data_IF_807649909553
#
_entry.id   IF_807649909553
#
_cell.length_a   1.000
_cell.length_b   1.000
_cell.length_c   1.000
_cell.angle_alpha   90.00
_cell.angle_beta   90.00
_cell.angle_gamma   90.00
#
_symmetry.space_group_name_H-M   'P 1'
#
loop_
_entity.id
_entity.type
_entity.pdbx_description
1 polymer ?
#
# COMPACT_ATOMS: atom_id res chain seq x y z
N UNK A 1 12.76 57.11 3.35
CA UNK A 1 12.75 55.55 4.33
C UNK A 1 11.36 54.77 3.74
N UNK A 2 10.71 54.84 3.36
CA UNK A 2 9.38 53.98 2.45
C UNK A 2 10.38 53.12 1.12
N UNK A 3 11.14 54.27 0.46
CA UNK A 3 11.40 53.49 -0.92
C UNK A 3 12.73 52.30 -0.51
N UNK A 4 13.36 52.75 0.64
CA UNK A 4 14.62 52.10 1.49
C UNK A 4 13.44 50.20 1.92
N UNK A 5 12.31 50.90 2.74
CA UNK A 5 11.79 49.53 3.08
C UNK A 5 10.74 48.76 2.16
N UNK A 6 10.45 49.46 1.08
CA UNK A 6 10.16 48.38 -0.69
C UNK A 6 11.09 47.93 -1.25
N UNK A 7 12.35 48.49 -1.23
CA UNK A 7 13.50 47.49 -2.22
C UNK A 7 14.05 46.73 -1.25
N UNK A 8 14.09 46.88 0.29
CA UNK A 8 14.50 45.74 0.94
C UNK A 8 13.91 44.71 1.06
N UNK A 9 12.37 45.03 0.97
CA UNK A 9 11.01 44.01 0.85
C UNK A 9 11.18 43.08 -0.15
N UNK A 10 11.27 43.76 -1.55
CA UNK A 10 11.56 42.85 -3.00
C UNK A 10 12.95 43.02 -2.94
N UNK A 11 13.67 43.09 -2.24
CA UNK A 11 14.81 42.19 -2.51
C UNK A 11 14.59 41.04 -1.61
N UNK A 12 14.10 40.69 -0.43
CA UNK A 12 13.49 39.56 0.38
C UNK A 12 12.39 38.87 -0.46
N UNK A 13 11.63 39.19 -1.12
CA UNK A 13 11.02 38.55 -1.97
C UNK A 13 11.41 37.67 -3.02
N UNK A 14 12.46 38.50 -3.75
CA UNK A 14 13.49 37.80 -4.83
C UNK A 14 14.58 36.70 -4.28
N UNK A 15 14.90 36.69 -3.14
CA UNK A 15 15.56 35.93 -2.47
C UNK A 15 14.89 34.89 -2.38
N UNK A 16 13.71 34.53 -1.36
CA UNK A 16 12.87 34.21 -1.40
C UNK A 16 12.33 32.82 -2.13
N UNK A 17 12.31 33.67 -3.81
CA UNK A 17 11.56 33.38 -4.78
C UNK A 17 12.75 32.51 -5.40
N UNK A 18 14.09 32.98 -5.20
CA UNK A 18 15.10 32.11 -5.77
C UNK A 18 15.81 30.71 -4.76
N UNK A 19 15.74 30.94 -3.74
CA UNK A 19 15.35 29.92 -2.69
C UNK A 19 14.07 28.99 -2.97
N UNK A 20 13.00 29.49 -2.83
CA UNK A 20 12.05 28.08 -3.13
C UNK A 20 12.18 27.78 -4.67
N UNK A 21 12.91 28.01 -5.69
CA UNK A 21 13.30 27.80 -7.18
C UNK A 21 14.29 26.79 -7.02
N UNK A 22 15.29 26.73 -6.13
CA UNK A 22 16.27 26.36 -5.44
C UNK A 22 15.74 24.68 -4.80
N UNK A 23 14.99 25.11 -4.24
CA UNK A 23 14.44 23.68 -3.16
C UNK A 23 13.30 23.23 -4.80
N UNK A 24 12.65 23.64 -5.07
CA UNK A 24 11.81 22.68 -6.31
C UNK A 24 12.35 22.24 -7.72
N UNK A 25 13.62 22.89 -7.72
CA UNK A 25 14.71 22.22 -8.36
C UNK A 25 14.72 20.97 -8.17
N UNK A 26 16.10 21.31 -6.84
CA UNK A 26 16.67 20.27 -6.84
C UNK A 26 15.59 18.36 -6.14
N UNK A 27 14.34 19.00 -5.77
CA UNK A 27 13.24 18.26 -5.55
C UNK A 27 12.67 17.30 -6.75
N UNK A 28 12.71 18.37 -8.25
CA UNK A 28 12.10 17.66 -8.96
C UNK A 28 12.66 17.21 -10.22
N UNK A 29 13.93 17.15 -9.61
CA UNK A 29 14.76 16.48 -10.91
C UNK A 29 15.69 15.08 -10.31
N UNK A 30 15.49 14.10 -10.43
CA UNK A 30 15.73 12.52 -10.29
C UNK A 30 17.25 12.52 -10.29
N UNK A 31 17.92 12.12 -8.72
CA UNK A 31 19.57 11.70 -9.25
C UNK A 31 19.85 10.73 -10.03
N UNK A 32 21.16 11.12 -10.51
CA UNK A 32 21.59 10.18 -11.30
C UNK A 32 21.92 8.89 -11.10
N UNK A 33 21.97 8.21 -9.95
CA UNK A 33 21.95 7.04 -9.68
C UNK A 33 20.68 6.74 -9.23
N UNK A 34 19.82 7.20 -9.26
CA UNK A 34 18.66 6.65 -8.93
C UNK A 34 18.08 6.36 -10.75
N UNK A 35 18.24 7.03 -11.91
CA UNK A 35 18.24 6.87 -12.73
C UNK A 35 18.66 5.95 -13.57
N UNK A 36 20.07 5.45 -12.96
CA UNK A 36 20.78 4.27 -13.65
C UNK A 36 19.85 2.51 -12.80
N UNK A 37 19.13 3.34 -11.83
CA UNK A 37 18.34 1.98 -11.15
C UNK A 37 17.05 1.93 -11.70
N UNK A 38 16.26 2.94 -12.06
CA UNK A 38 14.94 2.83 -13.07
C UNK A 38 14.78 2.37 -14.21
N UNK A 39 14.24 1.31 -14.27
CA UNK A 39 13.77 0.42 -15.80
C UNK A 39 13.44 1.94 -16.66
N UNK A 40 13.74 1.00 -18.17
CA UNK A 40 13.05 1.63 -18.92
C UNK A 40 11.90 2.75 -18.99
N UNK A 41 12.08 3.75 -19.62
CA UNK A 41 10.32 4.50 -19.59
C UNK A 41 9.51 3.63 -20.00
N UNK A 42 8.17 3.85 -19.39
CA UNK A 42 7.60 3.08 -20.54
C UNK A 42 6.40 3.98 -21.87
N UNK A 43 6.38 3.35 -22.90
CA UNK A 43 5.84 4.04 -23.99
C UNK A 43 4.35 3.71 -24.01
N UNK A 44 3.89 4.49 -24.59
CA UNK A 44 2.48 3.93 -25.21
C UNK A 44 1.84 2.75 -25.93
N UNK A 45 2.77 2.97 -26.85
CA UNK A 45 3.14 0.99 -27.84
C UNK A 45 3.44 -0.12 -26.41
N UNK A 46 4.26 0.23 -25.47
CA UNK A 46 4.37 -0.81 -24.44
C UNK A 46 3.89 -1.04 -24.09
N UNK A 47 2.64 -0.38 -22.81
CA UNK A 47 1.23 0.21 -22.03
C UNK A 47 0.49 -1.07 -22.58
N UNK A 48 0.13 -0.54 -24.38
CA UNK A 48 -0.94 -1.16 -25.42
C UNK A 48 -1.01 -2.55 -25.15
N UNK A 49 0.94 -2.96 -25.98
CA UNK A 49 0.85 -4.03 -25.94
C UNK A 49 0.72 -5.08 -24.81
N UNK A 50 1.12 -4.97 -23.24
CA UNK A 50 1.11 -5.14 -21.84
C UNK A 50 -0.47 -5.49 -21.26
N UNK A 51 -1.58 -4.36 -22.15
CA UNK A 51 -2.65 -4.14 -21.73
C UNK A 51 -3.67 -5.54 -22.48
N UNK A 52 -3.42 -5.27 -23.56
CA UNK A 52 -3.72 -6.31 -24.57
C UNK A 52 -3.37 -7.43 -24.30
N UNK A 53 -2.46 -7.67 -24.31
CA UNK A 53 -2.10 -9.61 -23.38
C UNK A 53 -2.58 -9.92 -22.21
N UNK A 54 -2.90 -9.38 -21.66
CA UNK A 54 -3.21 -9.38 -19.88
C UNK A 54 -5.01 -9.42 -20.63
N UNK A 55 -5.45 -8.60 -21.08
CA UNK A 55 -6.67 -8.67 -21.39
C UNK A 55 -7.35 -9.81 -22.12
N UNK A 56 -6.43 -10.58 -23.33
CA UNK A 56 -6.74 -11.91 -23.82
C UNK A 56 -6.51 -12.75 -23.21
N UNK A 57 -4.92 -12.40 -22.39
CA UNK A 57 -4.28 -14.40 -21.27
C UNK A 57 -5.21 -14.52 -20.22
N UNK A 58 -5.44 -13.49 -19.79
CA UNK A 58 -5.98 -13.41 -18.18
C UNK A 58 -5.31 -14.13 -17.25
N UNK A 59 -3.87 -13.59 -16.93
CA UNK A 59 -3.02 -14.72 -16.35
C UNK A 59 -3.44 -15.48 -14.89
N UNK A 60 -3.83 -16.86 -15.04
CA UNK A 60 -3.87 -17.08 -13.90
C UNK A 60 -3.29 -17.32 -12.83
N UNK A 61 -3.44 -16.86 -11.88
CA UNK A 61 -2.17 -16.43 -10.64
C UNK A 61 -2.02 -18.05 -9.93
N UNK A 62 -3.35 -19.24 -10.15
CA UNK A 62 -3.42 -20.33 -9.18
C UNK A 62 -1.85 -20.69 -9.59
N UNK A 63 -1.10 -20.90 -10.73
CA UNK A 63 -0.02 -21.41 -10.74
C UNK A 63 1.18 -21.20 -9.90
N UNK A 64 1.24 -20.47 -9.26
CA UNK A 64 2.10 -19.37 -8.62
C UNK A 64 1.82 -19.99 -6.71
N UNK A 65 0.57 -20.42 -6.49
CA UNK A 65 0.06 -20.73 -5.45
C UNK A 65 1.20 -21.77 -5.21
N UNK A 66 1.57 -22.08 -3.46
CA UNK A 66 2.50 -23.28 -2.35
C UNK A 66 0.42 -24.15 -3.00
N UNK A 67 0.78 -25.59 -2.42
CA UNK A 67 0.18 -26.52 -2.64
C UNK A 67 -1.08 -26.52 -1.17
N UNK A 68 -2.22 -26.99 -1.53
CA UNK A 68 -3.02 -26.66 0.00
C UNK A 68 -2.43 -27.67 0.82
N UNK A 69 -2.52 -26.45 2.12
CA UNK A 69 -2.48 -27.40 3.79
C UNK A 69 -3.32 -28.19 4.50
N UNK A 70 -4.67 -27.90 4.52
CA UNK A 70 -5.48 -28.93 4.85
C UNK A 70 -5.74 -27.95 6.15
N UNK A 71 -5.70 -26.75 6.63
CA UNK A 71 -5.56 -26.51 7.83
C UNK A 71 -7.05 -25.65 8.17
N UNK A 72 -7.15 -24.69 9.02
CA UNK A 72 -8.21 -23.43 9.83
C UNK A 72 -7.02 -22.49 9.54
N UNK A 73 -8.48 -21.48 8.91
CA UNK A 73 -7.94 -19.81 8.25
C UNK A 73 -8.59 -19.13 9.53
N UNK A 74 -7.69 -17.80 9.98
CA UNK A 74 -8.54 -17.02 10.47
C UNK A 74 -7.96 -15.50 9.65
N UNK A 75 -8.54 -14.96 9.06
CA UNK A 75 -7.93 -13.68 8.22
C UNK A 75 -8.43 -12.16 9.14
N UNK A 76 -8.01 -11.87 9.80
CA UNK A 76 -8.22 -10.65 10.68
C UNK A 76 -7.73 -9.42 9.46
N UNK A 77 -8.64 -8.46 8.93
CA UNK A 77 -8.76 -7.97 7.70
C UNK A 77 -9.23 -8.45 6.52
N UNK A 78 -9.82 -9.50 6.64
CA UNK A 78 -10.36 -10.29 5.57
C UNK A 78 -10.90 -10.12 4.29
N UNK A 79 -11.77 -8.77 4.83
CA UNK A 79 -12.11 -8.12 3.76
C UNK A 79 -11.39 -7.10 3.04
N UNK A 80 -10.36 -6.56 3.26
CA UNK A 80 -9.42 -5.15 3.12
C UNK A 80 -8.72 -5.61 1.15
N UNK A 81 -7.73 -5.48 0.92
CA UNK A 81 -7.06 -5.10 -0.25
C UNK A 81 -6.04 -6.48 -0.43
N UNK A 82 -5.22 -6.46 0.99
CA UNK A 82 -4.62 -7.95 1.07
C UNK A 82 -5.22 -8.92 1.33
N UNK A 83 -5.72 -8.88 2.75
CA UNK A 83 -6.49 -10.02 3.69
C UNK A 83 -7.98 -10.56 2.58
N UNK A 84 -8.31 -9.74 1.83
CA UNK A 84 -9.23 -10.34 0.62
C UNK A 84 -8.50 -11.27 -0.27
N UNK A 85 -7.01 -11.19 -0.31
CA UNK A 85 -6.38 -11.44 -1.55
C UNK A 85 -5.56 -13.14 -1.13
N UNK A 86 -5.28 -12.89 0.30
CA UNK A 86 -5.41 -14.09 0.81
C UNK A 86 -6.43 -15.10 1.18
N UNK A 87 -7.71 -14.70 1.10
CA UNK A 87 -9.05 -15.44 1.26
C UNK A 87 -9.02 -16.24 -0.07
N UNK A 88 -9.04 -15.34 -1.44
CA UNK A 88 -8.92 -16.04 -2.27
C UNK A 88 -7.52 -16.69 -2.97
N UNK A 89 -6.83 -16.58 -2.72
CA UNK A 89 -5.50 -17.80 -2.95
C UNK A 89 -6.19 -19.14 -1.86
N UNK A 90 -6.48 -18.80 -1.16
CA UNK A 90 -6.28 -19.69 0.14
C UNK A 90 -7.46 -20.79 -0.99
N UNK A 91 -8.84 -20.02 -1.25
CA UNK A 91 -9.86 -21.35 -2.20
C UNK A 91 -9.43 -21.80 -3.32
N UNK A 92 -8.56 -20.63 -3.75
CA UNK A 92 -7.79 -20.81 -4.70
C UNK A 92 -6.83 -21.89 -5.32
N UNK A 93 -6.11 -22.20 -4.18
CA UNK A 93 -5.57 -23.26 -3.86
C UNK A 93 -5.88 -24.71 -3.32
N UNK A 94 -7.28 -24.13 -2.76
CA UNK A 94 -8.11 -25.43 -3.14
C UNK A 94 -8.83 -25.72 -1.20
N UNK A 95 -8.07 -24.71 -0.36
CA UNK A 95 -8.91 -24.70 0.76
C UNK A 95 -10.12 -24.79 1.19
N UNK A 96 -11.34 -26.01 1.63
CA UNK A 96 -12.41 -25.69 2.11
C UNK A 96 -12.90 -24.64 2.52
N UNK A 97 -13.64 -23.71 2.22
CA UNK A 97 -14.37 -22.56 2.20
C UNK A 97 -14.96 -22.01 3.75
N UNK A 98 -15.14 -23.40 4.32
CA UNK A 98 -15.81 -23.66 5.70
C UNK A 98 -14.68 -23.62 6.64
N UNK A 99 -13.49 -23.89 6.85
CA UNK A 99 -12.20 -23.82 6.92
C UNK A 99 -12.03 -22.50 7.21
N UNK A 100 -12.42 -21.24 6.34
CA UNK A 100 -11.21 -20.51 6.48
C UNK A 100 -12.38 -19.47 7.04
N UNK A 101 -12.24 -18.26 8.02
CA UNK A 101 -12.79 -17.32 9.03
C UNK A 101 -12.60 -15.96 8.24
N UNK A 102 -13.44 -14.99 7.92
CA UNK A 102 -12.55 -13.61 7.78
C UNK A 102 -13.31 -12.60 9.15
N UNK A 103 -12.43 -12.22 9.68
CA UNK A 103 -12.61 -11.31 10.60
C UNK A 103 -12.38 -10.04 10.33
N UNK A 104 -13.36 -8.82 10.10
CA UNK A 104 -13.56 -7.84 9.70
C UNK A 104 -14.12 -6.72 9.94
N UNK A 105 -14.00 -5.29 10.07
CA UNK A 105 -15.65 -4.52 10.25
C UNK A 105 -16.53 -4.40 9.70
N UNK A 106 -16.00 -5.03 7.69
CA UNK A 106 -16.92 -4.74 6.75
C UNK A 106 -16.85 -6.11 6.26
N UNK A 107 -18.51 -6.58 5.88
CA UNK A 107 -18.33 -8.05 5.20
C UNK A 107 -17.74 -7.90 3.99
N UNK A 108 -17.18 -9.54 3.77
CA UNK A 108 -16.34 -9.67 2.62
C UNK A 108 -17.02 -9.12 1.22
N UNK A 109 -16.06 -8.95 0.14
CA UNK A 109 -16.73 -8.19 -0.99
C UNK A 109 -16.41 -8.79 -2.29
N UNK A 110 -15.23 -9.69 -2.37
CA UNK A 110 -14.91 -10.11 -3.29
C UNK A 110 -15.31 -11.22 -4.07
N UNK A 111 -14.73 -11.95 -5.03
CA UNK A 111 -16.07 -12.88 -5.93
C UNK A 111 -15.51 -14.07 -5.13
N UNK A 112 -14.72 -15.00 -5.36
CA UNK A 112 -14.67 -15.89 -4.60
C UNK A 112 -15.00 -16.71 -3.28
N UNK A 113 -14.79 -15.53 -2.31
CA UNK A 113 -15.24 -15.03 -0.80
C UNK A 113 -16.79 -15.05 -0.78
N UNK A 114 -17.56 -14.61 -1.64
CA UNK A 114 -19.14 -14.02 -1.75
C UNK A 114 -19.65 -15.26 -1.81
N UNK A 115 -19.18 -16.08 -3.30
CA UNK A 115 -19.78 -17.11 -4.44
C UNK A 115 -19.40 -18.27 -3.51
N UNK A 116 -18.35 -18.45 -2.36
CA UNK A 116 -18.42 -19.53 -1.64
C UNK A 116 -18.80 -19.26 -0.61
N UNK A 117 -19.16 -18.20 -0.14
CA UNK A 117 -20.00 -18.33 1.76
C UNK A 117 -19.06 -18.45 2.61
N UNK A 118 -17.85 -17.96 2.20
CA UNK A 118 -17.08 -17.53 3.61
C UNK A 118 -17.68 -17.37 4.87
N UNK A 119 -17.35 -18.17 5.90
CA UNK A 119 -17.83 -17.68 6.82
C UNK A 119 -16.90 -16.52 7.29
N UNK A 120 -18.01 -15.30 7.80
CA UNK A 120 -17.80 -13.96 8.27
C UNK A 120 -18.40 -13.76 9.34
N UNK A 121 -17.10 -12.95 10.20
CA UNK A 121 -17.23 -12.72 11.56
C UNK A 121 -17.29 -11.00 11.94
N UNK A 122 -17.81 -10.23 12.50
CA UNK A 122 -17.65 -8.59 12.32
C UNK A 122 -16.80 -8.31 13.40
N UNK A 123 -15.64 -8.00 13.61
CA UNK A 123 -14.09 -7.80 14.57
C UNK A 123 -13.97 -7.01 14.15
N UNK A 124 -13.92 -5.91 15.85
CA UNK A 124 -12.89 -4.70 16.06
C UNK A 124 -11.85 -5.33 16.48
N UNK A 125 -10.55 -5.25 16.25
CA UNK A 125 -9.16 -5.52 16.79
C UNK A 125 -8.94 -4.96 17.98
N UNK A 126 -9.93 -3.75 18.34
CA UNK A 126 -9.51 -3.16 19.11
C UNK A 126 -10.20 -2.94 20.60
N UNK A 127 -11.52 -4.36 20.50
CA UNK A 127 -11.62 -4.63 21.74
C UNK A 127 -11.88 -6.00 21.38
N UNK A 128 -10.75 -6.86 22.92
CA UNK A 128 -10.76 -8.12 23.01
C UNK A 128 -11.79 -9.14 23.36
N UNK A 129 -12.62 -8.54 23.46
CA UNK A 129 -14.32 -9.31 23.50
C UNK A 129 -14.40 -9.88 22.05
N UNK A 130 -14.40 -8.73 21.06
CA UNK A 130 -15.03 -8.66 19.96
C UNK A 130 -13.83 -10.10 19.28
N UNK A 131 -12.41 -9.68 19.35
CA UNK A 131 -11.74 -10.74 19.12
C UNK A 131 -11.55 -11.80 19.86
N UNK A 132 -11.68 -12.01 20.63
CA UNK A 132 -12.10 -13.33 21.08
C UNK A 132 -13.20 -14.46 20.75
N UNK A 133 -14.61 -13.67 20.19
CA UNK A 133 -15.32 -14.19 19.60
C UNK A 133 -15.13 -14.84 18.68
N UNK A 134 -14.00 -14.25 17.72
CA UNK A 134 -13.77 -15.22 16.44
C UNK A 134 -13.40 -16.56 16.53
N UNK A 135 -12.46 -16.57 17.70
CA UNK A 135 -11.51 -17.70 18.40
C UNK A 135 -12.67 -18.95 18.74
N UNK A 136 -13.44 -18.24 19.74
CA UNK A 136 -14.31 -19.23 20.24
C UNK A 136 -15.50 -19.74 19.60
N UNK A 137 -15.76 -18.97 18.39
CA UNK A 137 -16.97 -19.30 17.32
C UNK A 137 -16.37 -20.83 16.76
N UNK A 138 -17.67 -21.66 17.42
CA UNK A 138 -17.39 -23.33 16.84
C UNK A 138 -17.10 -23.28 15.31
N UNK A 139 -16.06 -24.33 15.05
CA UNK A 139 -15.67 -25.08 13.51
C UNK A 139 -16.94 -26.18 13.15
N UNK A 140 -16.73 -26.49 12.19
CA UNK A 140 -17.43 -27.50 11.47
C UNK A 140 -16.64 -28.72 12.15
N UNK A 141 -17.34 -29.90 12.31
CA UNK A 141 -17.34 -30.64 12.73
C UNK A 141 -16.02 -31.27 11.99
N UNK A 142 -15.71 -31.40 10.93
CA UNK A 142 -14.69 -32.07 9.93
C UNK A 142 -13.27 -31.19 9.88
N UNK A 143 -13.51 -30.14 10.52
CA UNK A 143 -12.40 -28.95 10.35
C UNK A 143 -11.65 -28.59 11.85
N UNK A 144 -12.70 -29.14 13.26
CA UNK A 144 -12.22 -28.73 14.44
C UNK A 144 -11.21 -29.38 14.81
N UNK A 145 -10.32 -29.97 14.59
CA UNK A 145 -9.42 -31.01 15.23
C UNK A 145 -7.87 -30.28 14.16
N UNK A 146 -8.88 -29.66 12.96
CA UNK A 146 -7.20 -28.65 11.49
C UNK A 146 -6.60 -27.93 12.72
N UNK A 147 -5.15 -28.27 12.67
CA UNK A 147 -4.29 -26.76 13.06
C UNK A 147 -4.73 -25.34 12.66
N UNK A 148 -4.25 -24.52 13.02
CA UNK A 148 -4.66 -23.29 12.66
C UNK A 148 -3.75 -22.07 12.67
N UNK A 149 -4.10 -21.57 11.20
CA UNK A 149 -3.23 -20.55 10.80
C UNK A 149 -3.74 -19.30 10.63
N UNK A 150 -3.45 -18.07 11.63
CA UNK A 150 -3.50 -16.81 11.69
C UNK A 150 -3.03 -15.76 10.37
N UNK A 151 -3.64 -15.06 9.42
CA UNK A 151 -3.48 -13.96 8.70
C UNK A 151 -3.90 -12.44 9.68
N UNK A 152 -2.91 -11.70 9.69
CA UNK A 152 -3.11 -10.43 10.41
C UNK A 152 -3.12 -9.25 9.45
N UNK A 153 -4.15 -8.60 8.87
CA UNK A 153 -3.76 -7.77 7.91
C UNK A 153 -4.52 -6.49 8.76
N UNK A 154 -4.65 -6.57 9.68
CA UNK A 154 -5.31 -5.25 9.84
C UNK A 154 -4.55 -3.70 10.02
N UNK A 155 -4.55 -2.82 9.33
CA UNK A 155 -4.25 -1.36 9.98
C UNK A 155 -4.73 -0.21 10.07
N UNK A 156 -4.67 0.55 10.57
CA UNK A 156 -5.23 2.28 10.70
C UNK A 156 -3.39 2.73 9.55
N UNK A 157 -4.13 3.06 8.55
CA UNK A 157 -3.17 3.70 7.56
C UNK A 157 -3.94 5.50 7.31
N UNK A 158 -2.90 6.28 7.43
CA UNK A 158 -3.24 7.45 7.26
C UNK A 158 -1.51 7.94 7.10
N UNK A 159 -1.26 8.76 6.14
CA UNK A 159 0.04 9.33 5.95
C UNK A 159 0.50 10.59 6.41
N UNK A 160 -0.68 11.18 6.53
CA UNK A 160 -0.28 12.87 6.90
C UNK A 160 0.14 12.98 8.15
N UNK A 161 0.11 12.40 9.18
CA UNK A 161 0.23 12.58 10.79
C UNK A 161 1.50 11.71 11.20
N UNK A 162 2.25 12.64 11.67
CA UNK A 162 4.34 12.62 12.61
C UNK A 162 4.40 12.68 13.72
N UNK A 163 3.34 13.38 14.47
CA UNK A 163 3.26 14.12 15.50
C UNK A 163 2.46 13.51 16.63
N UNK A 164 2.98 13.05 18.39
CA UNK A 164 2.12 12.71 18.74
C UNK A 164 1.07 12.66 19.29
N UNK A 165 0.63 13.64 18.78
CA UNK A 165 -1.01 14.16 18.97
C UNK A 165 -1.86 12.88 18.33
N UNK A 166 -1.46 12.63 17.01
CA UNK A 166 -1.99 11.75 15.89
C UNK A 166 -1.74 10.63 16.43
N UNK A 167 -0.94 9.99 17.30
CA UNK A 167 -0.63 8.70 17.37
C UNK A 167 -1.48 7.95 18.41
N UNK A 168 -2.72 8.18 19.08
CA UNK A 168 -3.30 7.67 19.94
C UNK A 168 -3.71 6.51 19.34
N UNK A 169 -4.88 6.67 17.93
CA UNK A 169 -5.87 5.54 17.25
C UNK A 169 -4.83 5.11 16.63
N UNK A 170 -3.48 5.27 15.96
CA UNK A 170 -2.57 3.97 15.06
C UNK A 170 -1.97 3.24 16.70
N UNK A 171 -1.95 3.60 17.66
CA UNK A 171 -1.43 2.69 18.58
C UNK A 171 -2.46 1.79 19.21
N UNK A 172 -3.76 2.21 19.32
CA UNK A 172 -4.70 1.66 19.45
C UNK A 172 -5.44 0.22 18.10
N UNK A 173 -5.10 0.80 17.27
CA UNK A 173 -5.60 -0.03 16.09
C UNK A 173 -4.35 -1.09 15.73
N UNK A 174 -3.12 -0.06 15.33
CA UNK A 174 -1.64 -0.90 14.76
C UNK A 174 -1.26 -1.66 15.83
N UNK A 175 -0.88 -1.69 17.26
CA UNK A 175 -0.09 -2.20 18.13
C UNK A 175 -1.37 -2.73 18.79
N UNK A 176 -1.84 -2.64 19.99
CA UNK A 176 -2.41 -2.80 21.05
C UNK A 176 -3.79 -3.65 20.07
N UNK A 177 -4.27 -3.28 18.39
CA UNK A 177 -5.06 -4.35 17.93
C UNK A 177 -4.04 -6.09 17.43
N UNK A 178 -2.99 -5.29 17.16
CA UNK A 178 -2.48 -6.99 16.97
C UNK A 178 -1.95 -7.35 18.16
N UNK A 179 -1.52 -6.40 19.18
CA UNK A 179 -1.47 -7.67 20.30
C UNK A 179 -2.87 -8.47 20.64
N UNK A 180 -4.07 -7.67 20.59
CA UNK A 180 -5.06 -8.65 21.48
C UNK A 180 -5.16 -10.07 20.56
N UNK A 181 -4.74 -9.28 18.84
CA UNK A 181 -5.28 -10.86 18.20
C UNK A 181 -4.11 -12.01 17.93
N UNK A 182 -2.77 -11.51 18.47
CA UNK A 182 -1.61 -12.43 18.49
C UNK A 182 -1.54 -13.02 19.93
N UNK A 183 -2.64 -12.64 20.84
CA UNK A 183 -2.65 -13.66 22.39
C UNK A 183 -3.92 -14.17 21.99
N UNK A 184 -4.81 -13.79 21.70
CA UNK A 184 -6.04 -14.85 21.61
C UNK A 184 -6.18 -15.70 20.35
N UNK A 185 -4.82 -15.56 19.11
CA UNK A 185 -4.44 -16.81 18.62
C UNK A 185 -3.60 -17.43 19.33
N UNK A 186 -2.46 -17.62 20.21
CA UNK A 186 -1.78 -18.16 20.77
C UNK A 186 -2.76 -18.87 21.77
N UNK A 187 -3.68 -18.42 22.33
CA UNK A 187 -4.67 -19.20 23.85
C UNK A 187 -5.90 -19.53 22.67
N UNK A 188 -5.94 -19.51 21.16
CA UNK A 188 -6.67 -20.49 20.66
C UNK A 188 -6.14 -21.54 19.71
N UNK A 189 -4.79 -21.83 20.46
CA UNK A 189 -3.94 -23.34 19.76
C UNK A 189 -3.63 -22.83 18.74
N UNK A 190 -3.38 -21.55 18.13
CA UNK A 190 -2.80 -21.15 16.75
C UNK A 190 -1.25 -21.35 16.92
N UNK A 191 -0.84 -22.43 15.88
CA UNK A 191 0.87 -22.60 15.52
C UNK A 191 1.45 -22.07 14.61
N UNK A 192 0.94 -20.72 13.75
CA UNK A 192 1.41 -20.09 12.29
C UNK A 192 0.69 -18.79 12.16
N UNK A 193 1.30 -17.63 13.06
CA UNK A 193 0.73 -16.51 13.05
C UNK A 193 2.16 -15.38 11.79
N UNK A 194 1.00 -15.10 10.85
CA UNK A 194 1.59 -14.05 10.10
C UNK A 194 1.05 -12.98 9.86
N UNK A 195 1.49 -11.80 10.07
CA UNK A 195 1.46 -10.45 9.91
C UNK A 195 2.28 -9.44 8.82
N UNK A 196 1.03 -8.73 8.05
CA UNK A 196 1.21 -7.55 7.26
C UNK A 196 1.84 -6.23 7.95
N UNK A 197 3.26 -6.27 8.02
CA UNK A 197 3.81 -4.99 8.73
C UNK A 197 3.51 -4.59 7.09
N UNK A 198 4.71 -3.02 6.92
CA UNK A 198 4.84 -2.48 5.81
C UNK A 198 6.60 -2.12 5.57
N UNK A 199 6.83 -1.96 4.55
CA UNK A 199 8.61 -1.63 4.04
C UNK A 199 8.56 -0.22 4.66
N UNK A 200 7.54 0.30 4.50
CA UNK A 200 7.79 1.87 5.82
C UNK A 200 8.30 1.88 6.44
N UNK A 201 8.49 0.81 7.47
CA UNK A 201 9.49 0.76 8.70
C UNK A 201 11.36 1.05 8.49
N UNK A 202 11.49 1.05 7.44
CA UNK A 202 12.81 1.48 7.19
C UNK A 202 12.89 3.17 6.57
N UNK A 203 12.22 3.32 6.33
CA UNK A 203 12.10 5.06 6.14
C UNK A 203 11.98 6.14 7.13
N UNK A 204 13.29 6.42 6.48
CA UNK A 204 14.06 8.12 7.44
C UNK A 204 13.61 8.98 6.99
N UNK A 205 13.24 9.99 7.90
CA UNK A 205 12.43 11.72 7.46
C UNK A 205 13.75 12.25 6.54
N UNK A 206 13.14 13.30 5.74
CA UNK A 206 13.72 13.78 4.44
C UNK A 206 13.19 15.58 5.39
N UNK A 207 14.71 16.15 5.32
CA UNK A 207 14.64 17.41 5.20
C UNK A 207 14.47 18.04 3.76
N UNK A 208 13.70 18.81 3.29
CA UNK A 208 13.14 18.95 1.90
C UNK A 208 14.03 20.97 1.40
N UNK A 209 14.08 21.62 3.46
CA UNK A 209 14.84 22.43 2.71
C UNK A 209 16.35 22.06 3.08
N UNK A 210 16.64 22.53 1.95
CA UNK A 210 18.75 22.61 1.43
C UNK A 210 19.27 23.94 1.48
N UNK A 211 20.66 23.53 1.64
CA UNK A 211 21.42 24.88 1.64
C UNK A 211 21.37 25.33 0.43
N UNK A 212 21.74 26.28 -0.30
CA UNK A 212 21.87 26.59 -1.51
C UNK A 212 23.04 26.41 -2.76
N UNK A 213 24.23 25.39 -2.12
CA UNK A 213 24.64 24.37 -2.28
C UNK A 213 24.88 23.09 -2.58
N UNK A 214 23.81 22.69 -2.12
CA UNK A 214 23.14 21.32 -1.84
C UNK A 214 22.10 20.84 -3.07
N UNK A 215 22.81 20.03 -3.85
CA UNK A 215 22.24 19.64 -5.06
C UNK A 215 20.80 18.52 -4.86
N UNK A 216 20.22 18.18 -4.11
CA UNK A 216 19.21 17.05 -3.68
C UNK A 216 19.17 17.05 -1.91
N UNK A 217 17.87 16.99 -1.11
CA UNK A 217 17.90 16.99 0.36
C UNK A 217 18.43 14.99 0.39
N UNK A 218 18.96 15.07 1.72
CA UNK A 218 19.92 13.88 2.42
C UNK A 218 18.71 13.44 2.40
N UNK A 219 18.96 11.64 2.38
CA UNK A 219 17.93 10.69 2.81
C UNK A 219 16.87 10.80 1.25
N UNK A 220 16.87 11.76 0.63
CA UNK A 220 16.02 11.66 -0.72
C UNK A 220 15.63 10.44 -1.65
N UNK A 221 16.99 9.06 -1.40
CA UNK A 221 17.60 8.20 -1.86
C UNK A 221 17.78 6.82 -0.75
N UNK A 222 16.92 6.17 -0.92
CA UNK A 222 17.29 4.98 0.56
C UNK A 222 16.92 3.76 -0.02
N UNK A 223 18.05 3.08 0.40
CA UNK A 223 18.35 1.51 -0.29
C UNK A 223 18.01 1.05 1.34
N UNK A 224 16.80 -0.16 1.06
CA UNK A 224 16.33 -0.85 2.38
C UNK A 224 16.40 -2.19 2.08
N UNK A 225 17.68 -2.91 3.20
CA UNK A 225 18.20 -3.93 2.63
C UNK A 225 17.23 -5.12 3.42
N UNK A 226 15.89 -4.58 4.00
CA UNK A 226 15.57 -5.79 4.77
C UNK A 226 16.17 -5.45 6.15
N UNK A 227 16.73 -4.38 7.02
CA UNK A 227 17.29 -4.68 8.03
C UNK A 227 16.16 -4.61 9.15
N UNK A 228 16.84 -4.50 10.25
CA UNK A 228 15.75 -4.09 11.25
C UNK A 228 15.46 -2.73 11.34
N UNK A 229 14.17 -2.24 11.94
CA UNK A 229 13.93 -0.91 12.16
C UNK A 229 14.84 0.00 12.93
N UNK A 230 14.87 1.32 12.31
CA UNK A 230 15.85 2.09 13.77
C UNK A 230 15.46 2.16 14.93
N UNK A 231 15.90 2.83 16.28
CA UNK A 231 15.25 2.41 17.57
C UNK A 231 13.93 2.90 17.59
N UNK A 232 12.74 2.33 18.18
CA UNK A 232 11.62 2.43 18.14
C UNK A 232 11.64 4.04 18.81
N UNK A 233 11.70 5.17 18.41
CA UNK A 233 11.19 6.86 18.77
C UNK A 233 10.47 7.33 17.56
N UNK A 234 9.71 8.02 18.05
CA UNK A 234 8.48 8.38 16.83
C UNK A 234 9.48 8.92 15.34
N UNK A 235 10.57 10.23 16.04
CA UNK A 235 11.18 10.73 15.31
C UNK A 235 12.18 10.27 14.58
N UNK A 236 12.57 8.74 14.72
CA UNK A 236 13.14 7.91 13.65
C UNK A 236 12.31 7.93 12.23
N UNK A 237 11.57 7.88 12.50
CA UNK A 237 10.02 7.66 11.75
C UNK A 237 9.54 8.65 10.87
N UNK A 238 9.26 8.21 9.75
CA UNK A 238 8.48 9.03 8.67
C UNK A 238 6.96 9.50 9.13
N UNK A 239 6.31 8.80 10.37
CA UNK A 239 5.81 9.35 10.81
C UNK A 239 4.77 8.53 11.08
N UNK A 240 3.47 8.67 12.28
CA UNK A 240 3.21 7.63 12.99
C UNK A 240 2.56 6.33 12.42
N UNK A 241 2.21 6.21 11.28
CA UNK A 241 2.01 4.63 10.59
C UNK A 241 3.23 4.03 10.59
N UNK A 242 4.12 4.17 9.86
CA UNK A 242 5.86 3.59 9.84
C UNK A 242 5.97 3.23 11.44
N UNK A 243 5.76 4.22 12.75
CA UNK A 243 6.48 3.68 13.72
C UNK A 243 5.74 2.88 14.10
N UNK A 244 4.29 3.35 13.90
CA UNK A 244 3.08 1.55 14.79
C UNK A 244 3.64 0.34 14.05
N UNK A 245 3.47 0.40 13.07
CA UNK A 245 3.82 -0.47 11.83
C UNK A 245 4.98 -1.66 12.46
N UNK A 246 6.05 -0.44 13.21
CA UNK A 246 7.51 -1.07 13.57
C UNK A 246 7.29 -1.71 14.93
N UNK A 247 6.84 -0.90 15.85
CA UNK A 247 5.99 -1.56 17.11
C UNK A 247 4.79 -2.85 16.92
N UNK A 248 4.32 -3.36 16.16
CA UNK A 248 3.54 -4.07 15.84
C UNK A 248 4.05 -5.01 15.22
N UNK A 249 5.49 -5.47 14.40
CA UNK A 249 5.99 -5.84 13.60
C UNK A 249 6.81 -6.54 14.86
N UNK A 250 7.72 -6.04 15.67
CA UNK A 250 8.51 -5.86 16.86
C UNK A 250 7.76 -7.01 17.71
N UNK A 251 6.06 -6.94 18.22
CA UNK A 251 5.55 -7.59 19.02
C UNK A 251 5.25 -9.16 18.35
N UNK A 252 5.19 -9.33 16.93
CA UNK A 252 5.02 -10.51 16.63
C UNK A 252 6.11 -11.26 16.16
N UNK A 253 7.30 -10.54 15.89
CA UNK A 253 8.26 -10.69 15.81
C UNK A 253 8.84 -11.82 16.97
N UNK A 254 8.83 -11.00 18.18
CA UNK A 254 9.37 -11.31 19.34
C UNK A 254 8.23 -12.21 20.14
N UNK A 255 7.50 -12.98 19.28
CA UNK A 255 6.47 -13.67 20.07
C UNK A 255 6.68 -15.44 19.27
N UNK A 256 7.71 -15.32 18.67
CA UNK A 256 8.43 -16.78 18.25
C UNK A 256 8.65 -17.35 18.93
N UNK A 257 8.26 -18.80 18.97
CA UNK A 257 8.63 -19.37 20.15
C UNK A 257 8.47 -21.04 19.51
N UNK A 258 9.59 -21.74 19.46
CA UNK A 258 9.46 -22.89 19.29
C UNK A 258 9.37 -24.38 19.99
N UNK A 259 9.18 -23.62 21.18
CA UNK A 259 9.00 -24.72 22.43
C UNK A 259 7.58 -24.32 22.83
N UNK A 260 6.84 -23.47 22.59
CA UNK A 260 5.73 -23.49 22.79
C UNK A 260 4.57 -23.69 21.08
N UNK A 261 5.61 -24.40 20.38
CA UNK A 261 4.82 -24.64 18.89
C UNK A 261 4.27 -23.79 17.84
N UNK A 262 4.55 -22.02 18.72
CA UNK A 262 3.86 -20.80 17.78
C UNK A 262 4.78 -20.22 17.20
N UNK A 263 4.75 -20.47 15.72
CA UNK A 263 5.45 -19.91 14.72
C UNK A 263 4.78 -18.49 14.47
N UNK A 264 6.01 -17.45 14.21
CA UNK A 264 5.06 -16.29 13.55
C UNK A 264 6.09 -15.42 13.12
N UNK A 265 5.25 -14.79 11.85
CA UNK A 265 6.79 -13.65 11.13
C UNK A 265 5.71 -12.47 10.70
N UNK A 266 6.70 -11.69 9.59
CA UNK A 266 5.97 -10.51 9.23
C UNK A 266 6.25 -10.45 7.74
N UNK A 267 5.06 -9.91 6.66
CA UNK A 267 5.81 -9.61 5.53
C UNK A 267 5.51 -8.15 5.57
N UNK A 268 6.75 -7.59 4.66
CA UNK A 268 6.58 -6.20 4.70
C UNK A 268 6.68 -5.98 2.95
N UNK A 269 4.96 -5.76 2.64
CA UNK A 269 5.18 -5.08 1.00
C UNK A 269 6.04 -3.98 0.69
N UNK A 270 6.18 -3.61 -0.54
CA UNK A 270 7.33 -2.92 -1.01
C UNK A 270 6.29 -1.56 -1.13
N UNK A 271 7.30 -0.20 -1.17
CA UNK A 271 6.54 0.98 -0.86
C UNK A 271 4.51 1.41 -1.14
N UNK A 272 4.10 0.94 -2.42
CA UNK A 272 2.41 0.94 -2.32
C UNK A 272 2.61 0.13 -2.64
N UNK A 273 0.84 -1.23 -2.04
CA UNK A 273 0.38 -1.98 -2.34
C UNK A 273 -0.95 -1.27 -3.27
N UNK A 274 -0.58 -1.94 -4.59
CA UNK A 274 -1.84 -1.63 -5.32
C UNK A 274 -2.52 -3.19 -5.50
N UNK A 275 -3.82 -3.05 -6.50
CA UNK A 275 -4.68 -4.40 -6.52
C UNK A 275 -6.00 -4.27 -6.98
N UNK A 276 -6.09 -5.31 -7.46
CA UNK A 276 -7.49 -5.21 -8.67
C UNK A 276 -8.81 -5.86 -7.27
N UNK A 277 -10.21 -5.95 -7.53
CA UNK A 277 -11.15 -6.04 -6.60
C UNK A 277 -12.00 -4.91 -6.06
N UNK A 278 -12.84 -5.61 -5.59
CA UNK A 278 -13.98 -4.37 -5.52
C UNK A 278 -13.52 -3.48 -4.86
N UNK A 279 -14.55 -2.64 -4.46
CA UNK A 279 -14.53 -1.37 -4.20
C UNK A 279 -13.44 -0.61 -3.02
N UNK A 280 -12.47 -0.42 -3.15
CA UNK A 280 -11.05 0.05 -2.79
C UNK A 280 -10.69 1.23 -2.40
N UNK A 281 -11.35 2.17 -2.03
CA UNK A 281 -11.24 3.35 -1.58
C UNK A 281 -9.59 3.64 -1.30
N UNK A 282 -9.06 2.34 -0.83
CA UNK A 282 -7.70 2.35 -0.20
C UNK A 282 -6.96 2.03 -1.15
N UNK A 283 -7.24 1.54 -2.89
CA UNK A 283 -6.33 1.27 -3.53
C UNK A 283 -5.64 2.33 -3.78
N UNK A 284 -4.21 2.70 -3.84
CA UNK A 284 -3.14 3.69 -4.01
C UNK A 284 -3.76 4.61 -5.61
N UNK A 285 -4.34 3.61 -5.91
CA UNK A 285 -4.91 3.45 -7.69
C UNK A 285 -6.36 4.81 -7.39
N UNK A 286 -6.95 4.94 -6.06
CA UNK A 286 -8.08 6.36 -6.17
C UNK A 286 -7.45 7.02 -5.52
N UNK A 287 -6.62 7.33 -4.10
CA UNK A 287 -6.21 8.60 -3.65
C UNK A 287 -4.90 9.08 -3.80
N UNK A 288 -3.53 8.55 -4.26
CA UNK A 288 -2.49 8.54 -4.10
C UNK A 288 -2.43 9.34 -5.22
N UNK A 289 -3.30 8.32 -6.70
CA UNK A 289 -2.97 8.52 -8.23
C UNK A 289 -3.28 10.04 -8.69
N UNK A 290 -4.40 10.35 -8.01
CA UNK A 290 -4.93 12.10 -8.55
C UNK A 290 -3.97 13.38 -8.16
N UNK A 291 -2.88 12.59 -7.80
CA UNK A 291 -1.53 13.48 -7.46
C UNK A 291 -0.10 13.81 -8.29
N UNK A 292 -0.47 15.14 -8.78
CA UNK A 292 0.72 14.48 -9.73
C UNK A 292 2.03 15.54 -9.90
N UNK A 293 2.33 15.95 -8.55
CA UNK A 293 3.86 16.74 -8.39
C UNK A 293 4.71 15.72 -8.38
N UNK A 294 4.27 13.87 -8.46
CA UNK A 294 5.23 13.20 -8.27
C UNK A 294 5.89 12.32 -9.41
N UNK A 295 5.48 13.24 -10.52
CA UNK A 295 6.06 13.36 -12.10
C UNK A 295 7.60 12.36 -11.45
N UNK A 296 8.58 12.84 -10.90
CA UNK A 296 9.91 12.85 -11.12
C UNK A 296 10.28 11.37 -9.80
N UNK A 297 9.13 11.20 -9.34
CA UNK A 297 9.67 9.91 -8.30
C UNK A 297 9.85 8.73 -8.91
N UNK A 298 10.32 7.41 -8.46
CA UNK A 298 10.71 6.35 -9.27
C UNK A 298 10.46 5.38 -7.88
N UNK A 299 9.28 5.07 -8.38
CA UNK A 299 8.32 3.85 -6.80
C UNK A 299 8.71 1.91 -7.63
N UNK A 300 8.43 1.57 -5.88
CA UNK A 300 8.64 -0.10 -6.33
C UNK A 300 7.22 -0.56 -5.83
N UNK A 301 6.43 -0.71 -6.55
CA UNK A 301 4.97 -1.22 -6.14
C UNK A 301 5.06 -2.56 -6.31
N UNK A 302 3.71 -3.38 -4.80
CA UNK A 302 4.01 -4.41 -5.00
C UNK A 302 2.40 -4.95 -4.96
N UNK A 303 1.45 -5.55 -5.90
CA UNK A 303 0.54 -6.22 -5.98
C UNK A 303 0.19 -7.31 -4.63
N UNK A 304 -1.39 -6.80 -4.58
CA UNK A 304 -1.83 -7.14 -3.38
C UNK A 304 -1.36 -8.69 -3.57
N UNK A 305 -2.21 -9.58 -4.85
CA UNK A 305 -1.64 -11.06 -5.48
C UNK A 305 -0.54 -11.38 -4.77
N UNK A 306 0.40 -10.52 -5.24
CA UNK A 306 2.04 -11.02 -4.71
C UNK A 306 2.30 -11.06 -3.37
N UNK A 307 1.62 -9.59 -2.10
CA UNK A 307 1.52 -9.72 -1.35
C UNK A 307 1.06 -11.44 -0.47
N UNK A 308 -0.21 -11.25 -0.83
CA UNK A 308 -0.95 -12.75 -0.35
C UNK A 308 -0.15 -14.02 -0.72
N UNK A 309 0.66 -14.04 -1.98
CA UNK A 309 1.71 -15.00 -2.42
C UNK A 309 2.79 -15.07 -1.25
N UNK A 310 3.13 -13.90 -1.04
CA UNK A 310 4.18 -14.26 0.14
C UNK A 310 3.62 -14.54 1.80
N UNK A 311 2.55 -14.65 2.10
CA UNK A 311 1.93 -14.88 2.98
C UNK A 311 2.30 -16.12 3.25
N UNK A 312 1.42 -16.62 2.19
CA UNK A 312 1.21 -18.46 1.67
C UNK A 312 2.56 -18.94 1.47
N UNK A 313 3.54 -18.33 1.27
CA UNK A 313 4.67 -19.16 1.10
C UNK A 313 5.17 -19.48 2.48
N UNK A 314 5.29 -17.97 3.23
CA UNK A 314 5.69 -18.18 4.93
C UNK A 314 5.18 -19.60 5.41
N UNK A 315 3.82 -18.88 5.54
CA UNK A 315 3.32 -20.03 6.10
C UNK A 315 3.69 -21.83 5.54
N UNK A 316 3.52 -22.22 4.27
CA UNK A 316 4.53 -23.59 3.76
C UNK A 316 5.86 -23.45 4.46
N UNK A 317 6.41 -22.69 4.67
CA UNK A 317 8.04 -22.73 4.49
C UNK A 317 7.69 -22.94 6.08
N UNK A 318 6.94 -22.06 7.37
CA UNK A 318 6.93 -22.18 8.38
C UNK A 318 6.64 -23.80 8.72
N UNK A 319 5.86 -24.68 7.92
CA UNK A 319 5.34 -25.48 8.50
C UNK A 319 6.00 -26.69 7.98
N UNK A 320 6.76 -26.41 6.84
CA UNK A 320 8.26 -27.46 6.31
C UNK A 320 9.15 -27.73 7.73
N UNK A 321 9.20 -26.89 8.53
CA UNK A 321 10.27 -26.58 9.81
C UNK A 321 10.96 -26.30 9.39
N UNK A 322 11.23 -25.26 8.85
CA UNK A 322 12.34 -24.49 8.77
C UNK A 322 12.93 -23.40 9.95
N UNK A 323 13.96 -23.27 10.26
CA UNK A 323 14.02 -22.17 11.22
C UNK A 323 14.14 -20.71 10.51
N UNK A 324 12.95 -20.13 9.87
CA UNK A 324 12.72 -18.82 9.76
C UNK A 324 11.67 -18.22 10.35
N UNK A 325 11.22 -18.12 11.53
CA UNK A 325 10.64 -18.09 12.69
C UNK A 325 11.03 -16.67 13.01
N UNK A 326 9.92 -15.80 13.36
CA UNK A 326 10.35 -14.55 14.20
C UNK A 326 11.03 -13.74 12.85
N UNK A 327 10.85 -13.87 11.33
CA UNK A 327 11.37 -13.26 10.35
C UNK A 327 10.59 -11.89 10.18
N UNK A 328 10.92 -11.34 9.64
CA UNK A 328 10.44 -10.17 8.46
C UNK A 328 10.98 -10.08 7.17
N UNK A 329 9.78 -10.20 6.10
CA UNK A 329 10.52 -9.95 4.39
C UNK A 329 9.76 -8.58 3.88
N UNK A 330 10.82 -8.14 3.45
CA UNK A 330 10.32 -7.38 2.13
C UNK A 330 9.68 -7.89 1.00
N UNK A 331 9.02 -7.23 0.43
CA UNK A 331 8.24 -8.00 -1.17
C UNK A 331 8.05 -6.80 -1.91
N UNK A 332 8.41 -7.42 -3.31
CA UNK A 332 7.78 -6.36 -4.17
C UNK A 332 7.98 -7.18 -5.54
N UNK A 333 6.99 -6.39 -6.16
CA UNK A 333 6.71 -6.97 -8.20
C UNK A 333 8.47 -7.09 -8.77
N UNK A 334 8.53 -7.87 -9.54
CA UNK A 334 9.51 -7.94 -10.25
C UNK A 334 9.94 -7.03 -11.00
N UNK A 335 11.01 -6.96 -11.69
CA UNK A 335 11.74 -5.59 -12.18
C UNK A 335 12.19 -4.58 -11.73
N UNK A 336 12.89 -3.68 -12.51
CA UNK A 336 13.51 -2.03 -11.95
C UNK A 336 12.14 -1.57 -11.57
N UNK A 337 12.18 -0.60 -10.46
CA UNK A 337 11.54 0.26 -10.33
C UNK A 337 10.91 1.49 -11.57
N UNK A 338 9.91 1.45 -11.30
CA UNK A 338 9.42 2.45 -12.31
C UNK A 338 9.42 4.06 -11.95
N UNK A 339 9.11 4.77 -12.70
CA UNK A 339 8.66 6.24 -12.95
C UNK A 339 7.33 6.83 -12.17
N UNK A 340 6.43 7.49 -11.74
CA UNK A 340 5.54 8.24 -11.74
C UNK A 340 4.82 8.59 -13.15
N UNK A 341 5.99 8.97 -13.97
CA UNK A 341 5.72 9.66 -15.01
C UNK A 341 4.60 8.33 -16.03
N UNK A 342 5.66 7.18 -15.92
CA UNK A 342 5.42 6.06 -16.25
C UNK A 342 3.72 5.31 -16.25
N UNK A 343 3.24 5.48 -15.13
CA UNK A 343 2.29 5.42 -14.50
C UNK A 343 1.21 6.62 -15.13
N UNK A 344 1.12 7.80 -14.92
CA UNK A 344 0.53 8.96 -15.46
C UNK A 344 0.06 8.48 -16.85
N UNK A 345 1.15 8.18 -17.73
CA UNK A 345 1.18 7.48 -19.24
C UNK A 345 0.23 6.58 -19.00
N UNK A 346 0.82 5.18 -18.55
CA UNK A 346 -0.24 4.20 -18.13
C UNK A 346 -2.00 4.55 -17.88
N UNK A 347 -2.05 4.94 -17.06
CA UNK A 347 -3.62 5.53 -16.50
C UNK A 347 -4.30 6.21 -18.14
N UNK A 348 -2.99 7.14 -18.38
CA UNK A 348 -3.54 8.42 -19.60
C UNK A 348 -4.26 7.40 -20.90
N UNK A 349 -3.10 6.64 -21.18
CA UNK A 349 -3.57 5.77 -22.22
C UNK A 349 -4.33 4.95 -22.28
N UNK A 350 -4.90 3.96 -21.01
CA UNK A 350 -5.57 3.04 -20.82
C UNK A 350 -7.03 3.33 -20.28
N UNK A 351 -7.27 4.67 -19.62
CA UNK A 351 -8.22 4.77 -19.32
C UNK A 351 -9.34 5.12 -20.21
N UNK A 352 -10.52 4.79 -19.84
CA UNK A 352 -11.91 4.23 -20.48
C UNK A 352 -12.06 6.06 -20.95
N UNK A 353 -12.73 6.69 -21.95
CA UNK A 353 -12.76 7.84 -22.85
C UNK A 353 -13.82 8.75 -21.94
N UNK A 354 -14.82 7.94 -21.35
CA UNK A 354 -15.78 8.81 -20.48
C UNK A 354 -15.37 9.06 -19.04
N UNK A 355 -13.87 8.61 -18.52
CA UNK A 355 -13.49 8.61 -17.41
C UNK A 355 -11.76 9.11 -17.64
N UNK A 356 -11.35 10.46 -18.08
CA UNK A 356 -10.32 10.80 -18.88
C UNK A 356 -9.21 10.89 -17.52
N UNK A 357 -8.23 10.79 -17.74
CA UNK A 357 -7.67 10.56 -16.76
C UNK A 357 -6.67 12.11 -17.32
N UNK A 358 -6.38 12.76 -16.16
CA UNK A 358 -5.60 14.10 -16.60
C UNK A 358 -4.51 14.81 -15.35
N UNK A 359 -4.01 15.16 -15.80
CA UNK A 359 -2.74 15.44 -15.19
C UNK A 359 -2.32 17.14 -14.74
N UNK A 360 -2.98 17.95 -14.19
CA UNK A 360 -2.24 18.92 -14.06
C UNK A 360 -0.89 19.83 -13.05
N UNK A 361 0.35 19.54 -13.80
CA UNK A 361 1.47 20.47 -13.14
C UNK A 361 1.56 21.07 -12.04
N UNK A 362 2.19 20.67 -10.54
CA UNK A 362 1.77 21.41 -9.31
C UNK A 362 3.59 21.30 -9.32
N UNK A 363 3.92 23.07 -9.01
CA UNK A 363 5.56 22.56 -8.16
C UNK A 363 5.72 21.93 -7.06
N UNK A 364 6.19 21.43 -6.86
CA UNK A 364 6.87 20.30 -5.45
C UNK A 364 7.04 21.80 -4.65
N UNK A 365 7.47 22.72 -4.53
CA UNK A 365 7.90 24.09 -3.67
C UNK A 365 6.58 24.53 -2.69
N UNK A 366 5.21 24.56 -4.20
CA UNK A 366 3.70 25.15 -3.52
C UNK A 366 3.37 23.93 -2.64
N UNK A 367 3.10 22.42 -3.02
CA UNK A 367 2.69 21.58 -2.17
C UNK A 367 3.17 21.48 -0.92
N UNK A 368 4.76 21.65 -0.88
CA UNK A 368 5.40 21.90 0.22
C UNK A 368 5.06 22.78 1.01
N UNK A 369 4.80 23.69 0.68
CA UNK A 369 4.51 25.00 1.83
C UNK A 369 2.94 24.73 2.38
N UNK A 370 2.62 24.37 1.11
CA UNK A 370 0.80 23.94 1.54
C UNK A 370 0.81 22.96 3.26
N UNK A 371 1.74 22.07 2.72
CA UNK A 371 1.85 20.70 4.22
C UNK A 371 2.21 21.01 5.17
N UNK A 372 3.32 22.43 5.46
CA UNK A 372 3.36 23.31 6.33
C UNK A 372 1.92 23.64 7.37
N UNK A 373 1.45 24.58 6.12
CA UNK A 373 0.38 25.55 6.92
C UNK A 373 -0.80 24.32 7.08
N UNK A 374 -1.09 23.43 6.44
CA UNK A 374 -2.15 22.24 7.13
C UNK A 374 -2.02 21.85 8.55
N UNK A 375 -0.24 21.25 8.90
CA UNK A 375 0.19 20.84 10.03
C UNK A 375 0.24 21.32 10.70
N UNK A 376 0.66 23.13 10.48
CA UNK A 376 0.63 23.79 11.34
C UNK A 376 -1.20 24.26 12.02
N UNK A 377 -1.79 24.51 11.04
CA UNK A 377 -3.06 24.27 11.44
C UNK A 377 -3.82 23.41 12.30
N UNK A 378 -4.19 22.30 11.78
CA UNK A 378 -4.05 20.34 12.57
C UNK A 378 -3.22 20.79 14.28
N UNK A 379 -2.01 20.97 14.15
CA UNK A 379 -1.49 21.06 15.30
C UNK A 379 -1.92 22.53 16.43
N UNK A 380 -2.11 23.43 15.56
CA UNK A 380 -2.45 24.71 16.77
C UNK A 380 -4.23 24.85 16.69
N UNK A 381 -5.04 23.68 16.11
CA UNK A 381 -6.67 23.89 16.18
C UNK A 381 -6.67 22.38 17.51
N UNK A 382 -5.70 21.61 17.48
CA UNK A 382 -5.97 20.68 18.21
C UNK A 382 -4.98 20.90 19.60
N UNK A 383 -4.13 22.00 19.91
CA UNK A 383 -3.69 21.90 21.01
C UNK A 383 -4.07 23.07 21.80
N UNK A 384 -4.30 24.39 20.62
CA UNK A 384 -4.60 25.62 21.72
C UNK A 384 -6.27 26.30 21.04
N UNK A 385 -6.88 25.59 20.45
CA UNK A 385 -8.05 26.19 19.64
C UNK A 385 -9.30 25.07 19.04
N UNK A 386 -9.73 24.25 19.96
CA UNK A 386 -10.43 23.49 19.34
C UNK A 386 -11.83 23.88 18.93
N UNK A 387 -12.20 25.26 19.60
CA UNK A 387 -13.35 25.47 18.87
C UNK A 387 -13.49 26.01 17.05
N UNK A 388 -12.23 25.48 16.75
CA UNK A 388 -11.53 26.03 15.02
C UNK A 388 -12.40 24.82 14.40
N UNK A 389 -12.83 24.91 13.26
CA UNK A 389 -13.14 23.68 12.51
C UNK A 389 -12.29 22.70 12.12
N UNK A 390 -12.60 21.10 12.23
CA UNK A 390 -11.67 19.99 12.12
C UNK A 390 -11.49 20.32 10.77
N UNK A 391 -10.31 19.85 10.16
CA UNK A 391 -10.07 19.27 8.42
C UNK A 391 -11.23 17.65 8.41
N UNK A 392 -12.33 18.22 7.80
CA UNK A 392 -12.67 16.47 7.33
C UNK A 392 -12.50 16.13 6.34
N UNK A 393 -12.10 16.73 5.42
CA UNK A 393 -11.45 16.30 3.99
C UNK A 393 -10.31 15.41 4.09
N UNK A 394 -10.50 14.61 3.85
CA UNK A 394 -9.26 13.68 3.92
C UNK A 394 -8.65 14.00 2.89
N UNK A 395 -8.47 14.44 1.90
CA UNK A 395 -6.90 14.87 0.84
C UNK A 395 -6.60 15.83 1.48
N UNK A 396 -6.72 16.57 2.55
CA UNK A 396 -6.50 17.85 2.88
C UNK A 396 -5.59 17.10 4.47
N UNK A 397 -6.45 16.30 4.94
CA UNK A 397 -5.79 15.94 6.04
C UNK A 397 -4.36 15.14 5.72
N UNK A 398 -4.29 14.02 4.32
CA UNK A 398 -3.11 13.70 4.22
C UNK A 398 -2.07 14.48 3.13
N UNK A 399 -2.24 15.80 3.18
CA UNK A 399 -1.59 17.08 2.86
C UNK A 399 -0.75 17.51 4.11
N UNK A 400 -0.29 16.35 4.56
CA UNK A 400 0.63 17.22 5.69
C UNK A 400 2.51 16.82 5.30
N UNK A 401 3.42 17.54 5.97
CA UNK A 401 4.72 16.84 6.06
C UNK A 401 4.81 15.40 6.01
N UNK A 402 4.04 14.60 6.69
CA UNK A 402 4.90 13.06 6.37
C UNK A 402 4.37 12.37 5.08
N UNK A 403 3.01 13.01 4.44
CA UNK A 403 3.05 11.81 3.24
C UNK A 403 3.88 12.51 2.27
N UNK A 404 4.92 13.75 2.40
CA UNK A 404 6.14 13.87 1.29
C UNK A 404 7.23 12.55 1.30
N UNK A 405 7.29 12.20 3.02
CA UNK A 405 8.05 10.87 3.28
C UNK A 405 7.95 9.63 2.41
N UNK A 406 6.29 9.64 2.08
CA UNK A 406 5.49 8.88 1.70
C UNK A 406 5.63 8.80 0.23
N UNK A 407 5.96 9.52 -0.59
CA UNK A 407 5.41 9.74 -1.80
C UNK A 407 6.39 10.02 -2.79
N UNK A 408 7.76 10.87 -2.21
CA UNK A 408 8.87 11.88 -2.84
C UNK A 408 10.27 10.58 -2.58
N UNK A 409 10.15 10.26 -2.04
CA UNK A 409 11.48 9.10 -1.64
C UNK A 409 11.70 8.28 -2.86
N UNK A 410 12.83 7.87 -3.07
CA UNK A 410 13.29 7.21 -3.69
C UNK A 410 13.52 5.92 -3.10
N UNK A 411 12.86 4.80 -2.60
CA UNK A 411 13.19 3.42 -1.99
C UNK A 411 13.13 2.20 -3.01
N UNK A 412 14.23 1.72 -2.39
CA UNK A 412 14.67 0.66 -3.59
C UNK A 412 14.48 -0.25 -2.38
N UNK A 413 13.77 -1.09 -2.57
CA UNK A 413 13.48 -2.54 -1.33
C UNK A 413 14.73 -4.06 -2.01
N UNK A 414 15.04 -4.41 -1.14
CA UNK A 414 15.58 -5.68 -1.69
C UNK A 414 15.10 -6.60 -1.07
N UNK A 415 14.39 -7.53 -1.84
CA UNK A 415 13.59 -8.75 -1.92
C UNK A 415 14.10 -9.89 -1.80
N UNK A 416 15.49 -10.30 -2.18
CA UNK A 416 16.49 -11.42 -2.29
C UNK A 416 16.50 -12.26 -1.14
N UNK A 417 16.11 -11.58 -0.19
CA UNK A 417 15.60 -12.91 1.39
C UNK A 417 14.43 -13.59 1.16
N UNK A 418 13.63 -13.04 1.08
CA UNK A 418 12.33 -13.54 0.49
C UNK A 418 12.70 -14.38 -0.68
N UNK A 419 13.22 -14.11 -1.73
CA UNK A 419 13.15 -15.02 -2.57
C UNK A 419 13.49 -16.58 -2.50
N UNK A 420 15.20 -16.22 -1.65
CA UNK A 420 15.76 -16.94 -1.17
C UNK A 420 15.35 -17.99 -0.13
N UNK A 421 14.66 -17.22 1.04
CA UNK A 421 14.15 -17.91 2.03
C UNK A 421 12.54 -18.69 1.93
N UNK A 422 12.12 -17.77 1.24
CA UNK A 422 10.59 -17.91 1.43
C UNK A 422 10.15 -19.22 -0.22
N UNK A 423 10.87 -18.80 -1.06
CA UNK A 423 10.98 -18.96 -2.36
C UNK A 423 9.95 -18.54 -3.10
N UNK A 424 10.16 -16.83 -2.61
CA UNK A 424 9.00 -15.77 -3.73
C UNK A 424 9.20 -15.74 -5.16
N UNK A 425 8.26 -15.82 -5.68
CA UNK A 425 8.50 -16.02 -6.75
C UNK A 425 7.31 -14.99 -7.19
N UNK A 426 7.01 -13.26 -7.29
CA UNK A 426 5.94 -13.09 -7.54
C UNK A 426 4.99 -13.10 -9.05
N UNK A 427 4.01 -13.70 -9.42
CA UNK A 427 3.13 -13.60 -10.40
C UNK A 427 2.86 -12.93 -11.63
N UNK A 428 3.37 -11.64 -11.67
CA UNK A 428 3.43 -10.68 -12.79
C UNK A 428 4.01 -9.58 -11.70
N UNK A 429 4.95 -8.37 -13.03
CA UNK A 429 5.09 -7.26 -12.93
C UNK A 429 4.31 -6.52 -12.35
N UNK A 430 4.49 -4.94 -12.04
CA UNK A 430 3.95 -4.20 -12.02
C UNK A 430 2.98 -3.51 -13.13
N UNK A 431 3.80 -3.97 -14.61
CA UNK A 431 3.44 -3.14 -15.50
C UNK A 431 1.92 -3.75 -15.77
N UNK A 432 2.11 -5.42 -15.48
CA UNK A 432 1.81 -6.84 -15.96
C UNK A 432 -0.30 -5.84 -14.86
N UNK A 433 0.31 -6.02 -13.49
CA UNK A 433 -0.67 -5.62 -12.37
C UNK A 433 -1.27 -5.02 -12.61
N UNK A 434 -0.79 -3.47 -13.19
CA UNK A 434 -1.44 -2.57 -13.59
C UNK A 434 -2.71 -2.24 -14.44
N UNK A 435 -1.92 -3.02 -15.44
CA UNK A 435 -2.70 -3.95 -16.23
C UNK A 435 -4.48 -4.25 -16.25
N UNK A 436 -4.07 -5.04 -15.22
CA UNK A 436 -5.30 -5.88 -14.93
C UNK A 436 -5.86 -4.98 -14.05
N UNK A 437 -5.23 -4.03 -13.39
CA UNK A 437 -6.15 -2.93 -12.67
C UNK A 437 -6.95 -2.27 -13.50
N UNK A 438 -6.53 -1.66 -14.61
CA UNK A 438 -6.97 -1.02 -15.55
C UNK A 438 -8.39 -1.66 -16.42
N UNK A 439 -8.07 -2.91 -16.23
CA UNK A 439 -9.47 -3.48 -16.91
C UNK A 439 -10.56 -3.84 -16.37
N UNK A 440 -9.94 -4.10 -15.00
CA UNK A 440 -11.37 -3.90 -14.61
C UNK A 440 -12.11 -2.51 -14.07
N UNK A 441 -11.27 -1.77 -14.25
CA UNK A 441 -11.71 -0.40 -13.61
C UNK A 441 -12.70 -0.16 -15.20
N UNK A 442 -12.37 -0.64 -16.02
CA UNK A 442 -12.87 -0.24 -17.61
C UNK A 442 -13.75 -0.55 -17.87
N UNK A 443 -14.13 -2.27 -16.69
CA UNK A 443 -15.04 -2.59 -17.25
C UNK A 443 -16.02 -2.36 -16.35
N UNK A 444 -15.76 -1.83 -15.15
CA UNK A 444 -16.74 -1.37 -13.94
C UNK A 444 -17.10 -0.13 -14.62
N UNK A 445 -16.21 0.55 -15.60
CA UNK A 445 -17.14 2.54 -15.95
C UNK A 445 -18.16 1.93 -16.95
N UNK A 446 -17.91 0.43 -17.82
CA UNK A 446 -18.87 0.02 -19.08
C UNK A 446 -20.25 -0.64 -18.53
N UNK A 447 -19.91 -1.38 -17.34
CA UNK A 447 -20.93 -1.71 -16.93
C UNK A 447 -22.11 -0.69 -16.34
N UNK A 448 -21.48 0.50 -15.42
CA UNK A 448 -22.14 2.09 -14.84
C UNK A 448 -22.71 2.40 -16.21
N UNK A 449 -22.30 2.64 -17.41
CA UNK A 449 -22.87 3.50 -18.24
C UNK A 449 -23.47 2.71 -18.58
N UNK A 450 -23.64 1.33 -18.64
CA UNK A 450 -24.65 0.24 -19.43
C UNK A 450 -25.71 0.55 -18.19
N UNK A 451 -25.69 0.46 -17.39
CA UNK A 451 -26.91 0.38 -16.18
C UNK A 451 -27.77 1.85 -15.93
N UNK A 452 -27.28 3.19 -16.55
CA UNK A 452 -27.72 4.59 -16.73
C UNK A 452 -28.49 4.55 -18.22
N UNK A 453 -28.26 3.26 -19.47
CA UNK A 453 -28.68 3.59 -20.63
C UNK A 453 -27.88 4.63 -21.57
N UNK A 454 -26.55 4.77 -20.99
CA UNK A 454 -26.03 5.72 -21.83
C UNK A 454 -25.01 4.77 -22.95
N UNK A 455 -25.43 3.22 -22.99
CA UNK A 455 -24.80 3.13 -24.06
C UNK A 455 -25.80 2.19 -24.72
N UNK A 456 -25.85 1.82 -25.95
CA UNK A 456 -26.76 0.80 -27.27
C UNK A 456 -26.57 -0.73 -26.71
N UNK A 457 -28.00 -0.78 -26.36
CA UNK A 457 -27.56 -2.91 -26.26
C UNK A 457 -26.64 -3.57 -27.37
N UNK A 458 -26.38 -2.94 -28.54
CA UNK A 458 -25.97 -3.99 -29.45
C UNK A 458 -24.56 -3.46 -29.59
N UNK A 459 -23.23 -3.40 -28.49
CA UNK A 459 -22.08 -3.85 -29.35
C UNK A 459 -21.06 -4.25 -27.98
N UNK A 460 -21.42 -5.79 -27.69
CA UNK A 460 -19.93 -6.51 -27.26
C UNK A 460 -19.64 -6.29 -28.44
N UNK A 461 -17.65 -5.90 -28.01
CA UNK A 461 -16.74 -5.93 -29.09
C UNK A 461 -16.03 -4.33 -28.83
N UNK A 462 -15.04 -4.11 -27.75
CA UNK A 462 -13.89 -3.51 -27.56
C UNK A 462 -13.17 -3.58 -28.69
N UNK A 463 -13.63 -3.78 -30.49
CA UNK A 463 -12.75 -3.53 -31.46
C UNK A 463 -13.07 -2.01 -31.60
N UNK A 464 -12.35 -1.22 -31.69
CA UNK A 464 -11.41 -0.13 -32.88
C UNK A 464 -10.31 0.51 -31.91
N UNK A 465 -8.87 -0.40 -32.72
CA UNK A 465 -7.76 0.40 -33.11
C UNK A 465 -7.99 1.54 -32.80
N UNK A 466 -6.78 2.47 -31.65
CA UNK A 466 -6.20 3.65 -32.22
C UNK A 466 -5.85 3.85 -33.65
N UNK A 467 -5.91 4.90 -33.89
CA UNK A 467 -5.93 6.87 -33.86
C UNK A 467 -6.86 7.19 -34.82
N UNK A 468 -7.48 8.00 -34.82
CA UNK A 468 -7.79 9.12 -35.80
C UNK A 468 -8.01 10.31 -35.12
N UNK A 469 -7.32 11.30 -34.92
CA UNK A 469 -7.09 13.43 -34.89
C UNK A 469 -8.17 13.66 -36.28
N UNK A 470 -9.67 13.92 -35.63
CA UNK A 470 -9.81 14.80 -37.07
C UNK A 470 -9.28 16.29 -37.20
N UNK A 471 -8.48 16.51 -38.24
CA UNK A 471 -7.76 18.06 -38.28
C UNK A 471 -9.08 18.83 -38.17
N UNK A 472 -8.75 20.05 -37.91
CA UNK A 472 -9.02 21.47 -37.73
C UNK A 472 -10.74 21.85 -39.26
N UNK A 473 -11.54 22.49 -39.06
CA UNK A 473 -11.98 22.71 -40.02
C UNK A 473 -12.67 22.61 -41.33
#
# INVERSE_FOLDING_TARGET
MELLWSLLLSALGLFLFAYLYHVNRAISTLPDEVEKLAGKPWTEEVVQAAYEKCRRDRPDFRKYLPAKQDRRYVVFGGSGLVGGWIVEHLIMRGENPSAIRIADLQAPRREHAVKQHVPYLKADVTDPASVSKVFTTPWPADHAELPLTVFHTVAFIHAGYRKADFLGKYMKVNVEGTENVLEAAKAAGCDVFIATSSSSVAIRPVNFFIAPWEKHPRNIVQLSDNADPPPLNLENFAGCYAYTKALAEKLVRDADSKKDSFRTGAIRPGHTIYGHGDENRSSIVWDYLRREWLAPFVLQYVSAQNVSLAHLLYEKRLLSGHDIGGNAYAVCDPGPPFRYSDFYRLASTLAHPSTPMKWPKIPFAFVLLVSYLVEGYTLLQRRYLSFLPEITNFDLTMLQRAMLNYSTLVIIYDDSRARKELGYNPGHDTLEGLCLHMIEWNEKVEASLKAKGEVEEEASILEKTIPVVPKSA
#
